data_IF_181278934685
#
_entry.id   IF_181278934685
#
_cell.length_a   1.000
_cell.length_b   1.000
_cell.length_c   1.000
_cell.angle_alpha   90.00
_cell.angle_beta   90.00
_cell.angle_gamma   90.00
#
_symmetry.space_group_name_H-M   'P 1'
#
loop_
_entity.id
_entity.type
_entity.pdbx_description
1 polymer ?
#
# COMPACT_ATOMS: atom_id res chain seq x y z
N UNK A 1 11.43 17.88 -10.93
CA UNK A 1 12.34 16.48 -10.18
C UNK A 1 11.45 15.82 -9.38
N UNK A 2 10.75 15.74 -8.43
CA UNK A 2 10.18 15.02 -7.70
C UNK A 2 9.41 13.98 -8.37
N UNK A 3 8.29 14.22 -9.34
CA UNK A 3 7.72 13.70 -10.52
C UNK A 3 8.86 12.33 -11.22
N UNK A 4 9.42 12.89 -11.37
CA UNK A 4 10.44 11.86 -11.96
C UNK A 4 10.97 11.15 -10.87
N UNK A 5 11.14 11.09 -9.94
CA UNK A 5 11.19 10.09 -8.66
C UNK A 5 10.31 9.00 -8.40
N UNK A 6 8.99 10.03 -8.31
CA UNK A 6 8.39 9.16 -8.21
C UNK A 6 7.63 7.90 -9.30
N UNK A 7 8.09 8.77 -10.57
CA UNK A 7 7.55 7.97 -11.42
C UNK A 7 8.65 6.54 -11.70
N UNK A 8 9.88 6.89 -11.58
CA UNK A 8 11.00 5.75 -11.39
C UNK A 8 10.49 4.78 -10.43
N UNK A 9 10.43 4.89 -9.12
CA UNK A 9 9.94 4.35 -8.23
C UNK A 9 8.56 3.48 -8.31
N UNK A 10 7.59 4.35 -8.87
CA UNK A 10 6.62 3.53 -9.33
C UNK A 10 6.25 2.60 -10.33
N UNK A 11 7.55 2.23 -11.15
CA UNK A 11 7.78 1.40 -12.24
C UNK A 11 8.22 0.21 -11.68
N UNK A 12 9.46 0.90 -10.75
CA UNK A 12 10.43 -0.23 -9.80
C UNK A 12 9.56 -1.07 -9.29
N UNK A 13 8.57 -0.34 -8.54
CA UNK A 13 7.32 -1.44 -7.81
C UNK A 13 6.80 -2.13 -8.54
N UNK A 14 6.54 -1.82 -9.67
CA UNK A 14 5.15 -2.62 -10.61
C UNK A 14 6.35 -3.59 -11.04
N UNK A 15 7.76 -3.38 -11.91
CA UNK A 15 8.25 -4.58 -12.11
C UNK A 15 8.20 -5.76 -11.19
N UNK A 16 9.06 -5.42 -9.94
CA UNK A 16 9.03 -6.13 -8.92
C UNK A 16 7.90 -6.77 -8.01
N UNK A 17 7.12 -6.42 -8.25
CA UNK A 17 5.42 -7.10 -7.99
C UNK A 17 5.24 -8.00 -9.10
N UNK A 18 5.21 -7.58 -10.43
CA UNK A 18 4.97 -8.46 -11.47
C UNK A 18 5.92 -9.61 -11.34
N UNK A 19 7.23 -9.33 -10.94
CA UNK A 19 8.42 -10.73 -11.22
C UNK A 19 7.80 -11.49 -9.63
N UNK A 20 7.00 -11.23 -9.42
CA UNK A 20 5.97 -11.91 -7.76
C UNK A 20 4.64 -12.48 -8.33
N UNK A 21 4.19 -12.28 -9.24
CA UNK A 21 3.04 -13.07 -9.84
C UNK A 21 1.72 -11.99 -9.43
N UNK A 22 2.28 -10.41 -8.91
CA UNK A 22 0.84 -9.93 -8.86
C UNK A 22 0.64 -8.91 -10.66
N UNK A 23 -0.69 -9.24 -10.54
CA UNK A 23 -1.19 -8.56 -11.91
C UNK A 23 -1.84 -7.03 -11.38
N UNK A 24 -1.58 -5.74 -11.94
CA UNK A 24 -2.40 -4.46 -11.78
C UNK A 24 -4.02 -4.91 -12.14
N UNK A 25 -4.56 -4.38 -11.15
CA UNK A 25 -5.63 -4.31 -11.46
C UNK A 25 -6.52 -2.83 -11.31
N UNK A 26 -7.67 -2.53 -11.96
CA UNK A 26 -7.95 -1.02 -11.99
C UNK A 26 -8.05 -0.53 -10.46
N UNK A 27 -7.42 0.37 -10.54
CA UNK A 27 -7.65 1.19 -9.19
C UNK A 27 -8.99 2.28 -9.32
N UNK A 28 -9.63 2.80 -7.87
CA UNK A 28 -10.18 3.86 -7.71
C UNK A 28 -8.88 5.05 -8.69
N UNK A 29 -9.54 6.24 -8.85
CA UNK A 29 -9.19 7.10 -10.12
C UNK A 29 -7.75 7.59 -9.13
N UNK A 30 -7.76 7.89 -7.99
CA UNK A 30 -7.11 8.20 -6.89
C UNK A 30 -5.95 7.73 -6.74
N UNK A 31 -5.83 6.40 -7.22
CA UNK A 31 -4.36 5.38 -6.73
C UNK A 31 -3.57 5.66 -8.08
N UNK A 32 -2.12 5.66 -7.60
CA UNK A 32 -1.31 5.49 -8.80
C UNK A 32 -0.79 4.54 -9.61
N UNK A 33 -0.89 3.20 -8.16
CA UNK A 33 -0.37 2.02 -8.53
C UNK A 33 -1.71 0.94 -8.09
N UNK A 34 -2.31 0.14 -8.35
CA UNK A 34 -2.98 -1.06 -7.36
C UNK A 34 -2.40 -2.25 -8.46
N UNK A 35 -1.97 -3.29 -7.14
CA UNK A 35 -1.59 -4.63 -7.59
C UNK A 35 -2.32 -5.96 -6.73
N UNK A 36 -2.64 -7.11 -7.60
CA UNK A 36 -3.08 -8.11 -6.85
C UNK A 36 -2.53 -9.32 -7.07
N UNK A 37 -2.19 -10.35 -6.11
CA UNK A 37 -1.66 -11.56 -6.36
C UNK A 37 -2.84 -12.19 -6.05
N UNK A 38 -3.58 -13.17 -6.63
CA UNK A 38 -4.66 -14.09 -6.57
C UNK A 38 -3.10 -15.51 -5.88
N UNK A 39 -4.04 -16.21 -5.17
CA UNK A 39 -3.33 -17.27 -4.32
C UNK A 39 -3.46 -18.36 -4.48
N UNK A 40 -3.06 -20.00 -4.68
CA UNK A 40 -4.23 -20.75 -4.42
C UNK A 40 -3.48 -22.04 -3.51
N UNK A 41 -4.03 -22.79 -3.24
CA UNK A 41 -3.89 -23.30 -2.02
C UNK A 41 -3.78 -23.18 -0.76
N UNK A 42 -4.88 -22.48 0.00
CA UNK A 42 -4.34 -22.34 1.04
C UNK A 42 -3.78 -20.85 1.65
N UNK A 43 -2.73 -20.57 1.06
CA UNK A 43 -2.24 -18.75 0.67
C UNK A 43 -3.74 -17.70 0.64
N UNK A 44 -3.62 -16.81 1.40
CA UNK A 44 -4.65 -15.82 0.79
C UNK A 44 -4.20 -14.26 0.05
N UNK A 45 -5.27 -14.21 -0.96
CA UNK A 45 -5.15 -13.41 -1.77
C UNK A 45 -4.28 -11.40 -1.37
N UNK A 46 -3.39 -11.43 -1.94
CA UNK A 46 -2.51 -10.60 -1.53
C UNK A 46 -3.44 -8.83 -2.79
N UNK A 47 -3.43 -7.76 -2.03
CA UNK A 47 -3.77 -6.28 -3.05
C UNK A 47 -2.70 -5.39 -2.29
N UNK A 48 -1.65 -4.74 -3.30
CA UNK A 48 -1.40 -3.47 -2.74
C UNK A 48 -1.27 -2.01 -3.58
N UNK A 49 -1.60 -1.25 -3.01
CA UNK A 49 -2.26 -0.15 -3.72
C UNK A 49 -1.15 1.08 -3.25
N UNK A 50 -0.87 1.45 -3.63
CA UNK A 50 0.09 3.12 -3.59
C UNK A 50 -0.88 4.71 -3.89
N UNK A 51 -0.72 5.21 -3.20
CA UNK A 51 -1.32 6.64 -2.78
C UNK A 51 -0.13 7.46 -2.87
N UNK A 52 -0.15 8.48 -3.46
CA UNK A 52 0.48 9.99 -3.58
C UNK A 52 0.27 10.67 -2.58
N UNK A 53 1.13 11.09 -1.67
CA UNK A 53 0.39 12.06 -0.98
C UNK A 53 1.01 12.81 -0.63
N UNK A 54 1.60 12.83 -1.42
CA UNK A 54 2.83 14.25 -1.45
C UNK A 54 2.24 15.73 -2.11
N UNK A 55 1.75 15.75 -2.37
CA UNK A 55 0.60 16.65 -2.80
C UNK A 55 -1.08 16.90 -2.24
N UNK A 56 -1.58 15.71 -1.50
CA UNK A 56 -3.01 16.33 -0.38
C UNK A 56 -2.85 16.95 0.73
N UNK A 57 -3.80 17.71 0.95
CA UNK A 57 -4.23 18.47 2.41
C UNK A 57 -5.24 17.02 3.39
N UNK A 58 -5.82 16.00 2.35
CA UNK A 58 -6.25 14.95 3.19
C UNK A 58 -5.95 13.98 4.33
N UNK A 59 -6.07 13.95 5.30
CA UNK A 59 -5.64 13.17 6.23
C UNK A 59 -5.37 11.85 6.10
N UNK A 60 -4.75 11.31 6.65
CA UNK A 60 -4.20 9.73 6.28
C UNK A 60 -5.35 8.56 6.60
N UNK A 61 -6.27 9.41 7.18
CA UNK A 61 -7.31 8.28 7.89
C UNK A 61 -8.94 8.68 6.84
N UNK A 62 -9.18 9.87 6.49
CA UNK A 62 -9.84 9.67 5.63
C UNK A 62 -9.22 9.53 4.13
N UNK A 63 -8.07 9.50 3.91
CA UNK A 63 -7.50 8.80 2.76
C UNK A 63 -7.60 7.07 2.71
N UNK A 64 -7.52 6.66 4.03
CA UNK A 64 -7.53 5.48 3.90
C UNK A 64 -9.16 4.74 3.90
N UNK A 65 -9.72 5.63 4.85
CA UNK A 65 -11.95 4.95 4.66
C UNK A 65 -12.24 5.10 3.51
N UNK A 66 -11.81 6.32 2.69
CA UNK A 66 -12.29 6.33 1.30
C UNK A 66 -11.91 4.72 0.44
N UNK A 67 -10.76 4.93 0.87
CA UNK A 67 -10.27 3.26 0.34
C UNK A 67 -10.50 1.86 0.34
N UNK A 68 -10.67 1.74 2.01
CA UNK A 68 -10.51 0.81 2.55
C UNK A 68 -11.89 -0.55 1.86
N UNK A 69 -13.06 0.44 1.48
CA UNK A 69 -14.19 -0.10 0.26
C UNK A 69 -13.63 -1.41 -0.57
N UNK A 70 -12.56 -0.35 -1.00
CA UNK A 70 -12.57 -0.65 -2.33
C UNK A 70 -11.43 -1.93 -2.26
N UNK A 71 -10.64 -2.20 -1.27
CA UNK A 71 -10.08 -3.67 -0.83
C UNK A 71 -11.11 -4.16 -0.59
N UNK A 72 -11.56 -4.18 0.31
CA UNK A 72 -12.59 -5.39 1.06
C UNK A 72 -13.89 -5.81 -0.25
N UNK A 73 -14.15 -5.39 -1.19
CA UNK A 73 -14.62 -5.44 -2.78
C UNK A 73 -13.82 -6.47 -2.93
N UNK A 74 -12.33 -6.56 -3.41
CA UNK A 74 -11.47 -6.71 -4.28
C UNK A 74 -10.68 -8.17 -3.77
N UNK A 75 -10.47 -7.81 -2.47
CA UNK A 75 -10.48 -9.13 -1.05
C UNK A 75 -11.37 -10.02 -0.82
N UNK A 76 -12.05 -10.08 -0.23
CA UNK A 76 -13.38 -10.61 0.21
C UNK A 76 -12.72 -10.73 1.53
N UNK A 77 -13.42 -11.80 2.19
CA UNK A 77 -13.37 -11.91 3.49
C UNK A 77 -11.82 -12.69 4.27
N UNK A 78 -11.22 -13.09 3.02
CA UNK A 78 -9.95 -14.07 3.30
C UNK A 78 -9.19 -13.25 2.60
N UNK A 79 -8.95 -12.33 1.84
CA UNK A 79 -7.61 -11.69 1.53
C UNK A 79 -6.96 -10.38 2.44
N UNK A 80 -5.57 -10.41 2.08
CA UNK A 80 -5.08 -9.05 2.67
C UNK A 80 -4.82 -8.06 2.05
N UNK A 81 -4.95 -6.67 2.25
CA UNK A 81 -4.34 -5.18 1.70
C UNK A 81 -3.68 -4.36 2.11
N UNK A 82 -2.54 -3.60 1.72
CA UNK A 82 -1.97 -2.82 1.87
C UNK A 82 -1.67 -1.21 1.18
N UNK A 83 -2.26 -0.49 1.77
CA UNK A 83 -2.30 0.97 0.97
C UNK A 83 -0.67 2.06 1.67
N UNK A 84 0.41 1.84 0.88
CA UNK A 84 1.18 2.21 0.74
C UNK A 84 1.03 4.23 0.52
N UNK A 85 1.32 4.98 1.23
CA UNK A 85 1.24 6.12 1.35
C UNK A 85 2.44 6.83 1.09
N UNK A 86 3.01 7.41 -0.15
CA UNK A 86 4.37 7.97 -0.58
C UNK A 86 4.14 9.58 -0.50
N UNK A 87 4.99 9.61 0.66
CA UNK A 87 5.29 11.06 1.33
C UNK A 87 6.55 11.33 0.93
N UNK A 88 6.91 13.34 0.21
CA UNK A 88 7.93 13.57 0.75
C UNK A 88 8.61 14.26 2.33
N UNK A 89 9.44 13.25 2.92
CA UNK A 89 9.95 13.68 4.30
C UNK A 89 8.59 13.86 5.71
N UNK A 90 7.67 12.62 5.30
CA UNK A 90 6.70 12.98 6.71
C UNK A 90 7.57 13.18 7.70
N UNK A 91 6.63 13.39 8.87
CA UNK A 91 6.60 13.93 9.83
C UNK A 91 6.46 12.61 10.64
N UNK A 92 7.33 12.22 12.19
CA UNK A 92 7.07 11.11 12.77
C UNK A 92 5.74 11.28 13.35
N UNK A 93 5.01 12.02 13.32
CA UNK A 93 3.05 11.80 13.92
C UNK A 93 2.71 11.23 12.86
N UNK A 94 2.89 11.66 11.28
CA UNK A 94 2.28 11.34 10.18
C UNK A 94 2.31 9.85 9.97
N UNK A 95 4.01 9.51 10.49
CA UNK A 95 4.16 8.11 10.21
C UNK A 95 3.35 7.01 11.33
N UNK A 96 3.50 7.61 12.50
CA UNK A 96 2.54 6.89 13.83
C UNK A 96 1.64 7.35 13.79
N UNK A 97 0.60 7.98 12.58
CA UNK A 97 -1.19 8.09 12.66
C UNK A 97 -1.53 7.10 11.16
N UNK A 98 -0.03 6.91 10.33
CA UNK A 98 -0.62 6.03 9.17
C UNK A 98 -0.60 4.30 9.79
N UNK A 99 0.79 4.04 10.51
CA UNK A 99 1.10 3.16 11.28
C UNK A 99 0.03 2.57 12.12
N UNK A 100 -1.03 2.90 13.11
CA UNK A 100 -2.40 3.00 13.65
C UNK A 100 -3.29 2.46 12.34
N UNK A 101 -3.22 2.51 11.15
CA UNK A 101 -4.58 2.65 10.61
C UNK A 101 -4.41 1.01 10.40
N UNK A 102 -5.64 0.39 9.98
CA UNK A 102 -5.62 -0.89 10.09
C UNK A 102 -5.08 -2.06 11.70
N UNK A 103 -4.10 -0.97 12.54
CA UNK A 103 -3.44 -1.33 13.28
C UNK A 103 -4.49 -2.18 14.68
N UNK A 104 -5.34 -3.33 14.51
CA UNK A 104 -6.10 -3.84 15.66
C UNK A 104 -6.97 -4.99 14.85
N UNK A 105 -6.98 -5.02 13.92
CA UNK A 105 -7.43 -5.99 12.86
C UNK A 105 -6.15 -7.07 12.62
N UNK A 106 -6.47 -8.03 13.36
CA UNK A 106 -5.21 -9.25 13.30
C UNK A 106 -5.62 -10.49 12.15
N UNK A 107 -5.29 -10.61 11.35
CA UNK A 107 -6.51 -11.46 10.43
C UNK A 107 -6.79 -11.55 8.66
N UNK A 108 -7.78 -12.33 8.53
CA UNK A 108 -8.33 -12.99 6.42
C UNK A 108 -8.98 -11.59 6.87
N UNK A 109 -8.98 -10.48 5.73
CA UNK A 109 -9.91 -9.51 5.24
C UNK A 109 -9.38 -8.39 5.38
N UNK A 110 -8.45 -8.47 5.49
CA UNK A 110 -7.97 -7.07 6.42
C UNK A 110 -7.12 -5.79 5.28
N UNK A 111 -6.95 -4.34 5.77
CA UNK A 111 -6.64 -3.80 4.92
C UNK A 111 -5.55 -3.08 6.02
N UNK A 112 -4.57 -2.64 5.77
CA UNK A 112 -3.74 -1.95 6.84
C UNK A 112 -2.91 -0.81 5.85
N UNK A 113 -2.23 -0.07 6.57
CA UNK A 113 -1.27 1.24 5.96
C UNK A 113 -0.36 1.02 5.99
N UNK A 114 1.02 1.60 4.89
CA UNK A 114 2.43 2.09 5.61
C UNK A 114 2.78 3.30 4.65
N UNK A 115 4.09 3.66 5.03
CA UNK A 115 4.30 4.45 4.81
C UNK A 115 5.69 4.63 3.90
N UNK A 116 5.88 5.58 2.47
CA UNK A 116 6.93 4.96 1.86
C UNK A 116 7.70 6.69 1.96
N UNK A 117 9.09 7.50 2.52
CA UNK A 117 10.04 8.45 2.07
C UNK A 117 10.61 8.14 1.12
N UNK A 118 9.76 9.19 -0.45
CA UNK A 118 10.83 9.09 -1.33
C UNK A 118 11.89 9.85 -1.42
N UNK A 119 11.98 10.36 0.03
CA UNK A 119 13.48 11.57 0.10
C UNK A 119 14.54 10.75 0.24
N UNK A 120 13.95 9.82 1.85
CA UNK A 120 15.32 9.19 2.06
C UNK A 120 15.51 7.57 2.11
N UNK A 121 14.32 7.43 0.61
CA UNK A 121 14.64 6.06 0.70
C UNK A 121 14.25 5.14 1.64
N UNK A 122 13.22 5.41 2.70
CA UNK A 122 13.14 4.71 3.70
C UNK A 122 10.87 4.33 3.83
N UNK A 123 11.02 2.90 4.91
CA UNK A 123 9.48 3.04 4.69
C UNK A 123 9.38 2.70 6.13
N UNK A 124 7.88 2.79 6.46
CA UNK A 124 7.33 2.19 7.83
C UNK A 124 6.36 1.42 7.47
N UNK A 125 5.95 0.06 8.10
CA UNK A 125 5.03 -0.35 7.61
C UNK A 125 4.63 -1.34 8.67
N UNK A 126 3.51 -2.68 8.85
CA UNK A 126 3.80 -3.54 9.73
C UNK A 126 4.27 -4.60 8.82
N UNK A 127 5.16 -5.90 9.96
CA UNK A 127 5.46 -7.05 9.49
C UNK A 127 4.69 -7.85 9.14
N UNK A 128 3.46 -7.58 9.51
CA UNK A 128 2.50 -8.51 9.52
C UNK A 128 2.25 -9.22 7.64
N UNK A 129 1.94 -10.00 7.57
CA UNK A 129 1.70 -10.81 6.05
C UNK A 129 2.72 -10.95 5.26
N UNK A 130 3.92 -10.37 5.84
CA UNK A 130 5.54 -9.95 5.26
C UNK A 130 5.59 -9.13 4.29
N UNK A 131 4.93 -7.86 4.68
CA UNK A 131 4.80 -6.86 3.88
C UNK A 131 5.77 -5.74 3.28
N UNK A 132 7.04 -6.04 3.71
CA UNK A 132 8.46 -5.79 3.72
C UNK A 132 8.65 -6.35 2.24
N UNK A 133 8.56 -7.61 2.69
CA UNK A 133 9.00 -8.62 2.20
C UNK A 133 8.39 -8.55 0.47
N UNK A 134 7.22 -8.48 0.67
CA UNK A 134 6.27 -8.30 -0.44
C UNK A 134 6.86 -7.44 -1.54
N UNK A 135 6.98 -5.98 -0.79
CA UNK A 135 7.01 -4.92 -1.49
C UNK A 135 8.15 -4.50 -2.02
N UNK A 136 9.23 -4.56 -1.07
CA UNK A 136 10.89 -3.97 -0.88
C UNK A 136 11.67 -5.01 -1.32
N UNK A 137 11.64 -6.65 -0.86
CA UNK A 137 12.71 -7.32 -1.57
C UNK A 137 12.21 -8.26 -2.87
#
# INVERSE_FOLDING_TARGET
MENQVSWQLLSNLRNRLGAKGYIEVRPPSTYEIAMMKQTFGGTIPKVIAVFDATMTTDSPADIFNRHKSWFEKLLGNTGAGVLLYMYHQPSASQVDEILQLGRGMLGYGQVVAGVYDVYSNKYWMSDHMGWPDEIFK
#
